data_IF_644797969420
#
_entry.id   IF_644797969420
#
_cell.length_a   1.000
_cell.length_b   1.000
_cell.length_c   1.000
_cell.angle_alpha   90.00
_cell.angle_beta   90.00
_cell.angle_gamma   90.00
#
_symmetry.space_group_name_H-M   'P 1'
#
loop_
_entity.id
_entity.type
_entity.pdbx_description
1 polymer ?
#
# COMPACT_ATOMS: atom_id res chain seq x y z
N UNK A 1 -25.42 -1.65 -11.99
CA UNK A 1 -26.39 -3.07 -12.11
C UNK A 1 -25.33 -4.09 -11.24
N UNK A 2 -26.22 -4.18 -10.14
CA UNK A 2 -26.00 -4.73 -9.24
C UNK A 2 -26.45 -6.35 -9.78
N UNK A 3 -25.44 -7.23 -10.33
CA UNK A 3 -25.44 -8.96 -10.64
C UNK A 3 -25.70 -8.93 -9.29
N UNK A 4 -26.82 -10.06 -9.21
CA UNK A 4 -26.47 -11.37 -7.88
C UNK A 4 -25.99 -12.40 -8.26
N UNK A 5 -24.76 -12.18 -7.70
CA UNK A 5 -23.74 -13.11 -7.71
C UNK A 5 -24.63 -14.37 -6.27
N UNK A 6 -23.89 -15.39 -6.75
CA UNK A 6 -24.15 -16.65 -6.26
C UNK A 6 -23.35 -16.24 -4.46
N UNK A 7 -22.29 -16.16 -4.80
CA UNK A 7 -21.27 -15.43 -2.99
C UNK A 7 -21.42 -14.56 -3.57
N UNK A 8 -21.22 -13.55 -2.33
CA UNK A 8 -20.18 -12.20 -2.12
C UNK A 8 -20.35 -12.06 -0.92
N UNK A 9 -19.79 -10.49 -0.48
CA UNK A 9 -19.23 -10.21 0.83
C UNK A 9 -20.37 -9.05 1.03
N UNK A 10 -20.89 -9.43 2.72
CA UNK A 10 -22.00 -8.40 3.23
C UNK A 10 -21.24 -7.68 3.88
N UNK A 11 -21.89 -6.88 5.07
CA UNK A 11 -21.24 -6.25 6.49
C UNK A 11 -19.82 -6.15 6.53
N UNK A 12 -19.56 -5.31 5.24
CA UNK A 12 -17.64 -4.99 5.42
C UNK A 12 -17.33 -3.95 5.69
N UNK A 13 -17.17 -3.59 7.25
CA UNK A 13 -16.03 -3.30 8.35
C UNK A 13 -14.74 -2.59 7.96
N UNK A 14 -14.21 -1.60 7.91
CA UNK A 14 -12.86 -1.22 7.88
C UNK A 14 -12.90 -0.55 8.68
N UNK A 15 -11.59 -0.88 9.61
CA UNK A 15 -11.05 -0.26 10.82
C UNK A 15 -9.99 -0.59 11.49
N UNK A 16 -9.28 -0.11 11.94
CA UNK A 16 -7.75 0.10 12.32
C UNK A 16 -6.81 -0.71 11.80
N UNK A 17 -6.70 -1.01 10.65
CA UNK A 17 -6.11 -1.41 9.39
C UNK A 17 -6.44 -2.75 9.15
N UNK A 18 -7.97 -3.15 9.89
CA UNK A 18 -8.11 -4.26 9.25
C UNK A 18 -9.17 -4.01 8.43
N UNK A 19 -9.59 -4.72 7.50
CA UNK A 19 -10.68 -5.28 7.12
C UNK A 19 -11.38 -6.41 7.08
N UNK A 20 -12.58 -6.64 7.63
CA UNK A 20 -13.56 -7.68 8.11
C UNK A 20 -15.35 -7.71 6.79
N UNK A 21 -15.57 -8.82 6.39
CA UNK A 21 -17.22 -9.28 6.21
C UNK A 21 -17.58 -10.05 6.62
N UNK A 22 -18.95 -10.38 6.08
CA UNK A 22 -19.25 -11.79 6.11
C UNK A 22 -19.79 -11.96 4.84
N UNK A 23 -18.81 -13.30 4.68
CA UNK A 23 -18.81 -14.44 3.59
C UNK A 23 -20.13 -15.13 3.48
N UNK A 24 -21.30 -14.74 2.39
CA UNK A 24 -22.68 -15.55 2.22
C UNK A 24 -22.40 -15.98 0.52
N UNK A 25 -23.07 -17.01 0.65
CA UNK A 25 -23.39 -18.23 -0.37
C UNK A 25 -24.30 -19.40 -0.64
N UNK A 26 -24.79 -20.11 -1.52
CA UNK A 26 -26.05 -21.07 -1.19
C UNK A 26 -25.32 -22.01 -0.07
N UNK A 27 -26.36 -22.14 0.80
CA UNK A 27 -26.47 -23.30 2.17
C UNK A 27 -25.07 -22.76 3.16
N UNK A 28 -24.48 -21.75 2.80
CA UNK A 28 -23.09 -21.22 3.52
C UNK A 28 -23.67 -19.38 3.91
N UNK A 29 -23.48 -19.54 5.24
CA UNK A 29 -22.54 -17.61 6.24
C UNK A 29 -21.53 -17.82 6.84
N UNK A 30 -20.64 -17.39 6.88
CA UNK A 30 -19.45 -16.99 7.75
C UNK A 30 -19.04 -15.49 7.95
N UNK A 31 -19.55 -15.50 9.10
CA UNK A 31 -19.58 -14.05 9.77
C UNK A 31 -17.60 -13.76 10.42
N UNK A 32 -17.62 -12.30 10.23
CA UNK A 32 -16.23 -11.57 10.31
C UNK A 32 -15.40 -12.45 10.15
N UNK A 33 -15.27 -12.59 8.67
CA UNK A 33 -13.89 -13.38 8.16
C UNK A 33 -13.12 -11.99 7.52
N UNK A 34 -11.97 -12.04 8.23
CA UNK A 34 -10.57 -10.77 8.11
C UNK A 34 -9.83 -11.53 7.25
N UNK A 35 -9.67 -10.17 6.40
CA UNK A 35 -8.95 -10.29 5.61
C UNK A 35 -7.06 -10.17 5.71
N UNK A 36 -6.32 -11.56 5.92
CA UNK A 36 -5.01 -10.97 6.06
C UNK A 36 -4.37 -10.01 5.04
N UNK A 37 -4.61 -10.01 3.89
CA UNK A 37 -4.37 -7.80 3.17
C UNK A 37 -5.33 -7.97 3.25
N UNK A 38 -5.20 -6.57 3.82
CA UNK A 38 -5.98 -5.49 4.05
C UNK A 38 -6.55 -4.39 3.10
N UNK A 39 -7.36 -4.97 1.70
CA UNK A 39 -7.25 -4.26 0.36
C UNK A 39 -8.59 -4.32 0.09
N UNK A 40 -9.81 -3.26 -0.44
CA UNK A 40 -10.53 -3.53 -0.89
C UNK A 40 -10.65 -4.79 -1.94
N UNK A 41 -9.50 -4.56 -3.24
CA UNK A 41 -9.81 -5.68 -4.33
C UNK A 41 -10.11 -6.77 -3.77
N UNK A 42 -9.34 -7.19 -2.46
CA UNK A 42 -9.02 -8.12 -1.97
C UNK A 42 -10.14 -8.86 -0.99
N UNK A 43 -11.60 -7.73 -0.99
CA UNK A 43 -13.02 -8.31 -0.56
C UNK A 43 -13.33 -9.82 -1.76
N UNK A 44 -13.00 -9.53 -3.06
CA UNK A 44 -13.67 -9.76 -4.20
C UNK A 44 -13.09 -11.34 -4.36
N UNK A 45 -11.66 -10.70 -4.23
CA UNK A 45 -10.72 -12.33 -4.47
C UNK A 45 -10.51 -13.30 -3.37
N UNK A 46 -10.78 -12.56 -1.96
CA UNK A 46 -11.50 -13.64 -1.15
C UNK A 46 -12.87 -14.14 -1.00
N UNK A 47 -13.57 -13.56 -1.59
CA UNK A 47 -14.91 -14.74 -2.04
C UNK A 47 -14.86 -15.06 -2.82
N UNK A 48 -14.21 -15.33 -4.44
CA UNK A 48 -13.69 -15.73 -5.55
C UNK A 48 -13.47 -17.04 -4.63
N UNK A 49 -12.01 -16.83 -3.81
CA UNK A 49 -11.15 -18.14 -3.31
C UNK A 49 -11.90 -19.17 -1.97
N UNK A 50 -12.90 -18.43 -1.38
CA UNK A 50 -13.72 -19.14 -0.37
C UNK A 50 -14.79 -19.63 -0.85
N UNK A 51 -15.26 -19.22 -2.28
CA UNK A 51 -16.16 -20.12 -3.20
C UNK A 51 -15.67 -21.26 -3.56
N UNK A 52 -14.39 -21.17 -4.25
CA UNK A 52 -14.00 -22.14 -4.60
C UNK A 52 -13.54 -23.35 -3.71
N UNK A 53 -12.81 -22.93 -2.83
CA UNK A 53 -12.70 -23.67 -1.50
C UNK A 53 -14.05 -24.53 -0.67
N UNK A 54 -15.00 -23.51 -0.61
CA UNK A 54 -16.33 -24.50 0.00
C UNK A 54 -16.58 -25.59 -0.89
N UNK A 55 -16.65 -24.90 -2.21
CA UNK A 55 -17.67 -26.24 -3.43
C UNK A 55 -16.37 -27.10 -3.09
N UNK A 56 -15.58 -27.38 -2.82
CA UNK A 56 -14.66 -28.51 -2.64
C UNK A 56 -14.13 -29.08 -1.37
N UNK A 57 -14.95 -28.89 -0.49
CA UNK A 57 -15.45 -29.39 0.94
C UNK A 57 -14.19 -28.83 1.58
N UNK A 58 -14.06 -27.83 1.62
CA UNK A 58 -13.23 -27.01 2.69
C UNK A 58 -13.91 -26.53 3.61
N UNK A 59 -13.98 -26.47 5.45
CA UNK A 59 -14.90 -26.72 6.23
C UNK A 59 -15.21 -24.81 6.43
N UNK A 60 -15.96 -23.98 6.87
CA UNK A 60 -16.52 -23.20 7.36
C UNK A 60 -14.58 -22.20 8.38
N UNK A 61 -14.46 -23.08 9.34
CA UNK A 61 -13.31 -22.78 10.27
C UNK A 61 -11.87 -22.16 9.35
N UNK A 62 -12.01 -23.55 8.45
CA UNK A 62 -10.22 -23.56 7.49
C UNK A 62 -10.68 -22.16 6.98
N UNK A 63 -11.69 -22.19 5.99
CA UNK A 63 -11.92 -20.86 5.20
C UNK A 63 -11.54 -19.76 6.32
N UNK A 64 -11.96 -19.45 7.08
CA UNK A 64 -11.66 -18.30 8.04
C UNK A 64 -10.13 -18.13 8.39
N UNK A 65 -9.87 -19.01 8.81
CA UNK A 65 -8.70 -19.15 9.48
C UNK A 65 -7.49 -19.04 7.83
N UNK A 66 -8.14 -19.58 7.29
CA UNK A 66 -7.14 -19.52 5.70
C UNK A 66 -6.89 -17.91 5.23
N UNK A 67 -8.05 -17.09 5.60
CA UNK A 67 -8.19 -15.95 4.58
C UNK A 67 -7.53 -14.84 6.19
N UNK A 68 -7.52 -15.19 7.15
CA UNK A 68 -6.71 -14.55 8.31
C UNK A 68 -5.85 -14.54 8.03
N UNK A 69 -5.22 -15.61 7.61
CA UNK A 69 -3.53 -15.73 8.27
C UNK A 69 -2.57 -15.33 6.48
N UNK A 70 -3.45 -15.03 5.69
CA UNK A 70 -3.45 -15.33 4.12
C UNK A 70 -2.23 -13.46 4.42
N UNK A 71 -0.82 -13.88 4.00
CA UNK A 71 -0.29 -13.05 3.68
C UNK A 71 -0.13 -12.32 2.48
N UNK A 72 -0.48 -12.73 1.57
CA UNK A 72 -0.51 -12.22 0.05
C UNK A 72 1.40 -12.08 -0.50
N UNK A 73 1.30 -11.77 -1.33
CA UNK A 73 3.07 -11.67 -2.08
C UNK A 73 3.73 -10.75 -1.82
N UNK A 74 4.91 -10.81 -1.62
CA UNK A 74 5.80 -9.71 -0.83
C UNK A 74 5.99 -8.62 -2.08
N UNK A 75 6.23 -7.26 -1.10
CA UNK A 75 5.87 -6.17 -2.10
C UNK A 75 4.29 -5.65 -2.61
N UNK A 76 3.36 -6.72 -2.15
CA UNK A 76 2.12 -6.47 -2.57
C UNK A 76 0.91 -5.81 -1.18
N UNK A 77 1.03 -4.99 -1.38
CA UNK A 77 0.51 -3.85 0.16
C UNK A 77 1.20 -4.87 1.42
N UNK A 78 1.95 -5.06 1.53
CA UNK A 78 2.88 -5.67 2.13
C UNK A 78 3.54 -4.96 4.34
N UNK A 79 3.07 -5.70 5.05
CA UNK A 79 3.00 -5.43 6.13
C UNK A 79 4.40 -5.15 7.06
N UNK A 80 5.30 -4.31 7.13
CA UNK A 80 6.66 -4.38 7.44
C UNK A 80 6.65 -4.04 8.73
N UNK A 81 5.66 -3.29 9.28
CA UNK A 81 5.33 -3.16 11.20
C UNK A 81 4.10 -2.77 10.73
N UNK A 82 3.75 -2.77 12.08
CA UNK A 82 1.86 -3.27 11.82
C UNK A 82 1.95 -2.67 13.62
N UNK A 83 1.71 -1.25 14.17
CA UNK A 83 1.30 -1.07 15.41
C UNK A 83 0.42 -0.07 15.59
N UNK A 84 0.04 0.65 16.73
CA UNK A 84 -0.61 1.52 16.74
C UNK A 84 -0.07 2.88 16.69
N UNK A 85 1.58 2.76 17.03
CA UNK A 85 2.28 4.15 17.18
C UNK A 85 2.14 4.62 15.58
N UNK A 86 2.97 3.35 14.87
CA UNK A 86 3.70 3.41 13.16
C UNK A 86 3.65 2.50 12.79
N UNK A 87 3.05 2.37 11.03
CA UNK A 87 2.67 1.27 9.91
C UNK A 87 3.55 1.77 9.50
N UNK A 88 4.10 0.51 8.81
CA UNK A 88 4.86 0.60 7.66
C UNK A 88 4.69 -0.56 6.38
N UNK A 89 3.98 0.20 5.59
CA UNK A 89 3.81 -0.68 3.98
C UNK A 89 4.61 -0.49 2.89
N UNK A 90 4.88 -1.85 2.40
CA UNK A 90 5.57 -1.67 1.07
C UNK A 90 4.71 -2.16 -0.06
N UNK A 91 4.55 -1.56 -1.08
CA UNK A 91 4.24 -1.78 -2.22
C UNK A 91 4.68 -1.49 -3.16
N UNK A 92 4.62 -2.39 -4.25
CA UNK A 92 5.47 -2.73 -5.84
C UNK A 92 4.41 -1.38 -6.74
N UNK A 93 3.76 -0.68 -6.38
CA UNK A 93 2.89 -0.08 -7.25
C UNK A 93 4.00 0.95 -7.51
N UNK A 94 3.72 1.33 -9.08
CA UNK A 94 4.45 2.05 -10.00
C UNK A 94 3.90 2.63 -11.00
N UNK A 95 2.84 2.50 -11.14
CA UNK A 95 2.04 3.16 -12.54
C UNK A 95 1.22 4.29 -11.59
N UNK A 96 1.02 5.28 -11.96
CA UNK A 96 -0.10 6.72 -11.81
C UNK A 96 -1.60 6.31 -11.07
N UNK A 97 -2.14 5.06 -11.52
CA UNK A 97 -3.59 4.34 -11.10
C UNK A 97 -3.35 3.42 -9.78
N UNK A 98 -1.75 3.27 -9.78
CA UNK A 98 -1.96 1.46 -8.57
C UNK A 98 -1.66 2.41 -7.58
N UNK A 99 -0.60 3.74 -8.14
CA UNK A 99 0.10 4.36 -6.66
C UNK A 99 -1.25 5.25 -6.12
N UNK A 100 -2.20 5.36 -6.78
CA UNK A 100 -3.16 6.09 -6.32
C UNK A 100 -4.40 5.10 -5.47
N UNK A 101 -4.86 3.97 -6.66
CA UNK A 101 -4.95 2.84 -5.39
C UNK A 101 -4.73 2.63 -4.00
N UNK A 102 -3.14 2.35 -3.98
CA UNK A 102 -2.34 2.31 -2.72
C UNK A 102 -2.67 3.12 -1.82
N UNK A 103 -2.83 4.59 -2.32
CA UNK A 103 -2.80 5.66 -1.24
C UNK A 103 -3.74 5.77 -0.70
N UNK A 104 -5.28 5.72 -1.48
CA UNK A 104 -6.49 5.71 -1.17
C UNK A 104 -6.58 4.64 -0.44
N UNK A 105 -6.34 3.38 -0.77
CA UNK A 105 -6.47 2.13 0.47
C UNK A 105 -5.97 2.59 1.72
N UNK A 106 -4.93 3.11 1.65
CA UNK A 106 -3.83 3.38 3.28
C UNK A 106 -4.57 4.41 3.66
N UNK A 107 -5.47 5.54 3.42
CA UNK A 107 -5.85 6.60 3.33
C UNK A 107 -7.36 5.87 4.31
N UNK A 108 -7.61 4.75 3.72
CA UNK A 108 -9.26 4.26 4.30
C UNK A 108 -8.68 3.94 5.32
N UNK A 109 -7.71 2.93 5.15
CA UNK A 109 -7.81 1.57 6.24
C UNK A 109 -7.38 2.76 7.81
N UNK A 110 -6.61 3.53 7.58
CA UNK A 110 -6.23 4.21 8.47
C UNK A 110 -6.63 5.87 8.43
N UNK A 111 -7.72 5.71 8.61
CA UNK A 111 -8.62 6.89 8.39
C UNK A 111 -8.24 7.96 9.76
N UNK A 112 -7.48 9.33 9.17
CA UNK A 112 -7.54 10.27 10.74
C UNK A 112 -6.10 10.30 11.05
N UNK A 113 -5.24 9.24 10.57
CA UNK A 113 -3.57 9.00 10.45
C UNK A 113 -3.76 10.08 9.55
N UNK A 114 -1.58 10.25 9.49
CA UNK A 114 -1.13 11.26 8.51
C UNK A 114 -0.54 10.10 7.93
N UNK A 115 -0.47 10.20 6.66
CA UNK A 115 0.00 9.10 5.45
C UNK A 115 1.20 9.64 4.82
N UNK A 116 2.21 9.14 4.98
CA UNK A 116 3.82 9.63 4.46
C UNK A 116 3.62 8.54 3.39
N UNK A 117 3.81 9.17 2.06
CA UNK A 117 4.51 8.80 1.06
C UNK A 117 5.77 8.57 0.92
N UNK A 118 6.67 7.56 0.38
CA UNK A 118 7.96 7.24 0.30
C UNK A 118 8.27 6.48 -1.18
N UNK A 119 8.59 7.32 -2.04
CA UNK A 119 7.76 7.40 -4.09
C UNK A 119 9.51 7.16 -4.89
N UNK A 120 9.89 5.86 -5.22
CA UNK A 120 10.82 5.38 -5.99
C UNK A 120 9.99 5.73 -7.87
N UNK A 121 10.04 7.06 -8.20
CA UNK A 121 9.78 6.68 -9.79
C UNK A 121 10.50 5.60 -10.73
N UNK A 122 10.34 5.01 -11.27
CA UNK A 122 10.70 4.08 -12.23
C UNK A 122 10.64 4.23 -13.59
N UNK A 123 11.57 4.26 -13.89
CA UNK A 123 12.22 4.66 -15.58
C UNK A 123 11.93 6.01 -16.08
N UNK A 124 12.79 6.62 -16.77
CA UNK A 124 13.02 8.15 -17.29
C UNK A 124 11.69 8.20 -17.84
N UNK A 125 11.39 7.48 -19.14
CA UNK A 125 10.06 7.21 -20.15
C UNK A 125 8.91 7.53 -19.32
N UNK A 126 8.87 6.86 -18.12
CA UNK A 126 7.20 6.64 -17.95
C UNK A 126 7.44 7.95 -16.56
N UNK A 127 8.23 8.48 -16.39
CA UNK A 127 8.29 9.80 -15.24
C UNK A 127 8.35 10.86 -16.33
N UNK A 128 8.47 10.60 -16.98
CA UNK A 128 8.25 12.26 -18.29
C UNK A 128 6.68 12.23 -18.52
N UNK A 129 6.68 11.18 -19.12
CA UNK A 129 4.94 10.99 -19.94
C UNK A 129 3.77 10.65 -19.06
N UNK A 130 4.28 10.65 -17.82
CA UNK A 130 3.26 10.82 -16.69
C UNK A 130 3.43 11.34 -15.76
N UNK A 131 4.41 12.55 -15.60
CA UNK A 131 4.70 13.30 -14.80
C UNK A 131 3.15 14.33 -13.60
N UNK A 132 2.34 14.30 -14.72
CA UNK A 132 1.46 15.31 -14.28
C UNK A 132 0.48 14.20 -13.19
N UNK A 133 0.29 12.62 -13.96
CA UNK A 133 -0.76 11.64 -13.20
C UNK A 133 -0.01 11.04 -11.54
N UNK A 134 1.54 11.26 -11.71
CA UNK A 134 2.35 10.65 -10.79
C UNK A 134 2.11 12.14 -9.38
N UNK A 135 1.76 13.32 -10.09
CA UNK A 135 2.04 14.68 -8.98
C UNK A 135 0.21 14.19 -8.06
N UNK A 136 -0.10 14.28 -9.20
CA UNK A 136 -2.01 13.80 -8.97
C UNK A 136 -2.34 13.15 -7.87
N UNK A 137 -1.66 11.76 -8.09
CA UNK A 137 -1.71 10.55 -7.11
C UNK A 137 -1.01 11.26 -6.06
N UNK A 138 0.50 11.73 -5.90
CA UNK A 138 0.76 11.70 -4.64
C UNK A 138 0.46 13.10 -3.89
N UNK A 139 -0.34 13.83 -4.80
CA UNK A 139 -1.12 15.25 -4.04
C UNK A 139 -2.01 14.42 -2.95
N UNK A 140 -2.69 13.44 -3.13
CA UNK A 140 -3.44 12.62 -1.51
C UNK A 140 -2.80 12.16 -0.69
N UNK A 141 -1.36 12.23 -0.82
CA UNK A 141 -0.73 11.86 0.99
C UNK A 141 -0.93 13.17 2.16
N UNK A 142 -0.03 13.10 2.90
CA UNK A 142 -0.27 14.02 4.08
C UNK A 142 0.91 14.48 4.16
N UNK A 143 2.15 13.75 3.14
CA UNK A 143 3.45 14.18 3.67
C UNK A 143 4.58 13.21 2.17
N UNK A 144 5.01 13.84 1.62
CA UNK A 144 5.84 13.00 0.67
C UNK A 144 7.12 13.31 0.67
N UNK A 145 7.92 12.08 0.43
CA UNK A 145 9.86 11.70 0.65
C UNK A 145 9.47 11.35 -1.02
N UNK A 146 10.02 11.93 -2.06
CA UNK A 146 9.92 11.88 -3.38
C UNK A 146 11.67 11.61 -3.50
N UNK A 147 11.79 9.77 -4.01
CA UNK A 147 13.90 9.88 -4.47
C UNK A 147 13.90 10.05 -6.14
N UNK A 148 15.45 10.15 -6.61
CA UNK A 148 15.63 10.13 -7.74
C UNK A 148 15.14 8.58 -8.14
N UNK A 149 15.09 9.07 -9.73
CA UNK A 149 14.20 7.86 -10.91
C UNK A 149 15.17 6.77 -10.79
N UNK A 150 14.68 5.47 -10.47
CA UNK A 150 15.41 4.09 -10.69
C UNK A 150 15.60 3.98 -12.42
N UNK A 151 16.62 4.11 -13.05
CA UNK A 151 16.61 3.79 -14.21
C UNK A 151 16.60 2.69 -15.09
N UNK A 152 16.54 1.67 -14.21
CA UNK A 152 16.20 -0.17 -14.93
C UNK A 152 17.60 0.20 -15.63
N UNK A 153 17.31 -0.05 -17.37
CA UNK A 153 18.22 -0.02 -18.47
C UNK A 153 17.79 0.98 -19.11
N UNK A 154 17.05 2.06 -18.55
CA UNK A 154 16.97 2.82 -19.52
C UNK A 154 18.73 4.32 -18.99
N UNK A 155 18.78 4.86 -20.47
CA UNK A 155 19.85 5.77 -20.15
C UNK A 155 19.01 7.02 -19.70
N UNK A 156 19.69 8.01 -19.07
CA UNK A 156 19.07 9.39 -18.47
C UNK A 156 18.51 10.12 -19.69
N UNK A 157 17.41 10.77 -19.88
CA UNK A 157 16.68 11.67 -20.59
C UNK A 157 17.22 12.98 -20.00
N UNK A 158 17.83 14.20 -20.77
CA UNK A 158 18.11 15.30 -20.65
C UNK A 158 17.02 16.13 -20.49
N UNK A 159 16.62 16.87 -19.26
CA UNK A 159 15.67 17.32 -18.30
C UNK A 159 14.73 16.22 -17.59
N UNK A 160 14.91 14.95 -17.38
CA UNK A 160 14.05 13.90 -17.18
C UNK A 160 14.75 13.98 -15.43
N UNK A 161 13.84 14.50 -14.42
CA UNK A 161 14.14 13.49 -12.97
C UNK A 161 13.12 13.92 -12.27
N UNK A 162 13.29 13.26 -10.95
CA UNK A 162 12.37 13.53 -10.45
C UNK A 162 11.60 15.12 -9.65
N UNK A 163 12.18 15.89 -10.19
CA UNK A 163 11.84 17.01 -9.75
C UNK A 163 10.69 17.79 -10.52
N UNK A 164 10.40 16.81 -11.78
CA UNK A 164 9.54 17.24 -12.90
C UNK A 164 8.04 16.48 -12.12
N UNK A 165 8.27 15.58 -11.56
CA UNK A 165 6.89 15.19 -10.15
C UNK A 165 6.87 16.23 -9.35
N UNK A 166 7.78 16.44 -8.59
CA UNK A 166 7.91 17.04 -7.33
C UNK A 166 7.44 18.57 -7.80
N UNK A 167 7.63 19.21 -8.63
CA UNK A 167 7.09 21.05 -8.81
C UNK A 167 6.05 20.63 -9.36
N UNK A 168 5.30 19.91 -9.51
CA UNK A 168 3.69 19.49 -9.29
C UNK A 168 2.74 18.89 -8.64
N UNK A 169 3.49 18.55 -7.83
CA UNK A 169 2.67 18.15 -6.42
C UNK A 169 2.38 18.86 -5.79
N UNK A 170 0.93 19.19 -4.87
CA UNK A 170 0.41 20.57 -4.35
C UNK A 170 0.65 20.50 -2.68
N UNK A 171 0.77 19.08 -2.27
CA UNK A 171 0.75 19.51 -0.33
C UNK A 171 2.28 20.04 -0.46
N UNK A 172 1.94 20.88 0.74
CA UNK A 172 2.86 21.36 1.41
C UNK A 172 3.96 20.75 2.20
N UNK A 173 3.74 19.23 2.67
CA UNK A 173 4.87 18.80 3.01
C UNK A 173 5.45 17.32 2.22
N UNK A 174 6.68 18.55 1.73
CA UNK A 174 6.97 17.24 0.57
C UNK A 174 8.66 17.43 0.37
N UNK A 175 9.53 16.76 0.78
CA UNK A 175 11.11 16.32 0.42
C UNK A 175 11.47 15.54 -0.79
N UNK A 176 12.53 16.22 -1.56
CA UNK A 176 13.10 15.15 -2.14
C UNK A 176 14.52 15.17 -1.94
N UNK A 177 15.08 14.00 -1.90
CA UNK A 177 16.32 13.20 -1.56
C UNK A 177 16.60 12.33 -2.42
N UNK A 178 18.14 12.10 -2.56
CA UNK A 178 18.67 10.98 -3.20
C UNK A 178 18.44 9.76 -2.27
N UNK A 179 18.60 8.73 -2.94
CA UNK A 179 18.63 7.13 -2.28
C UNK A 179 18.86 7.40 -1.04
N UNK A 180 20.21 7.33 -1.04
CA UNK A 180 21.67 7.11 0.23
C UNK A 180 20.68 8.64 1.16
N UNK A 181 20.30 9.55 1.04
CA UNK A 181 20.01 10.54 1.70
C UNK A 181 18.56 10.49 2.78
N UNK A 182 17.87 9.24 2.45
CA UNK A 182 16.41 8.31 3.12
C UNK A 182 16.47 8.48 4.31
N UNK A 183 17.42 7.42 4.91
CA UNK A 183 17.56 7.35 5.59
C UNK A 183 17.53 8.31 6.90
N UNK A 184 19.15 9.29 6.66
CA UNK A 184 18.73 10.21 7.85
C UNK A 184 17.65 11.15 7.54
N UNK A 185 16.84 11.52 6.32
CA UNK A 185 15.52 12.14 6.32
C UNK A 185 14.18 11.62 7.13
N UNK A 186 14.38 9.75 6.90
CA UNK A 186 13.68 9.19 8.04
C UNK A 186 13.74 9.74 9.85
N UNK A 187 14.93 9.53 9.90
CA UNK A 187 15.79 9.58 11.27
C UNK A 187 15.05 10.88 11.83
N UNK A 188 15.14 11.90 10.78
CA UNK A 188 14.48 13.40 11.39
C UNK A 188 13.09 13.57 11.71
N UNK A 189 12.18 12.82 11.20
CA UNK A 189 11.12 12.69 10.87
C UNK A 189 10.28 12.12 11.91
N UNK A 190 8.91 11.76 12.12
CA UNK A 190 8.01 11.50 13.21
C UNK A 190 6.86 11.03 12.32
N UNK A 191 6.49 9.85 12.42
CA UNK A 191 5.53 9.24 11.10
C UNK A 191 4.29 8.64 12.00
N UNK A 192 3.13 8.34 11.47
CA UNK A 192 2.35 7.63 11.59
C UNK A 192 1.64 6.06 10.88
N UNK A 193 1.77 6.70 9.65
CA UNK A 193 1.64 5.35 8.31
C UNK A 193 2.78 5.92 7.50
N UNK A 194 3.63 5.00 7.22
CA UNK A 194 4.72 4.82 6.07
C UNK A 194 4.35 3.91 4.83
N UNK A 195 4.02 4.31 3.91
CA UNK A 195 3.91 3.88 2.83
C UNK A 195 5.08 4.28 1.72
N UNK A 196 5.85 2.97 0.88
CA UNK A 196 6.94 2.45 0.88
C UNK A 196 6.33 1.93 -1.13
N UNK A 197 6.77 2.90 -2.13
CA UNK A 197 6.19 2.12 -3.44
C UNK A 197 7.39 2.46 -4.61
N UNK A 198 7.47 1.44 -5.43
CA UNK A 198 8.22 1.58 -6.53
C UNK A 198 8.41 0.13 -6.86
N UNK A 199 9.03 0.43 -7.93
CA UNK A 199 9.55 -0.97 -8.84
C UNK A 199 10.19 -1.27 -8.52
N UNK A 200 11.57 0.01 -8.38
CA UNK A 200 12.67 0.01 -8.75
C UNK A 200 13.11 -0.74 -6.74
N UNK A 201 14.85 -0.41 -6.66
CA UNK A 201 15.76 -0.68 -5.93
C UNK A 201 15.26 -0.15 -4.16
N UNK A 202 14.25 0.30 -3.99
CA UNK A 202 13.35 0.94 -2.81
C UNK A 202 13.14 0.03 -1.74
N UNK A 203 12.98 -1.32 -2.46
CA UNK A 203 12.75 -2.54 -1.45
C UNK A 203 13.95 -2.73 -0.55
N UNK A 204 15.12 -2.45 -0.92
CA UNK A 204 16.36 -2.62 -0.22
C UNK A 204 16.37 -2.02 1.13
N UNK A 205 15.41 -0.65 1.17
CA UNK A 205 15.66 0.48 1.74
C UNK A 205 14.51 0.40 3.03
N UNK A 206 13.53 -0.92 2.75
CA UNK A 206 12.16 -0.99 3.70
C UNK A 206 12.87 -1.53 5.00
N UNK A 207 13.32 -2.62 5.43
CA UNK A 207 14.40 -3.25 6.48
C UNK A 207 15.01 -1.86 7.38
N UNK A 208 15.91 -1.21 6.80
CA UNK A 208 16.87 -0.48 7.30
C UNK A 208 15.51 1.01 7.85
N UNK A 209 14.50 1.30 7.16
CA UNK A 209 13.43 2.24 7.60
C UNK A 209 12.79 1.87 8.72
N UNK A 210 12.72 0.25 8.74
CA UNK A 210 11.75 0.10 9.62
C UNK A 210 12.56 -0.22 10.92
N UNK A 211 14.12 -0.79 10.93
CA UNK A 211 14.31 -0.49 12.21
C UNK A 211 14.38 1.08 12.51
N UNK A 212 14.61 2.17 12.23
CA UNK A 212 14.80 3.16 12.01
C UNK A 212 13.36 3.48 13.51
N UNK A 213 11.82 2.90 12.71
CA UNK A 213 10.87 3.56 13.17
C UNK A 213 10.54 2.14 14.60
N UNK A 214 10.90 1.81 14.37
CA UNK A 214 11.07 0.55 15.52
C UNK A 214 11.90 1.35 17.01
N UNK A 215 12.84 2.07 16.92
CA UNK A 215 13.68 2.84 17.68
C UNK A 215 13.37 4.16 17.86
N UNK A 216 11.90 4.20 16.99
CA UNK A 216 11.27 6.53 17.57
C UNK A 216 10.21 5.33 18.68
N UNK A 217 9.36 4.29 18.00
CA UNK A 217 8.26 3.89 19.21
C UNK A 217 9.11 3.41 20.47
N UNK A 218 10.33 3.10 20.68
CA UNK A 218 10.94 2.81 21.88
C UNK A 218 11.02 3.59 22.86
N UNK A 219 11.45 5.11 22.27
CA UNK A 219 11.91 6.34 22.96
C UNK A 219 10.54 6.82 24.02
N UNK A 220 10.46 7.23 24.84
CA UNK A 220 9.32 7.59 25.65
C UNK A 220 9.00 8.78 25.67
#
# INVERSE_FOLDING_TARGET
VTEIADFYAENIRICDGNITFDFVGPEIRIPDVELGVPVKVNIENGVAAMAIAWLNGVKPEDLKKGMATFAGPRRRFDFHLKTDQVVLIDDYAHHPAELRQSILSVKELYAGRKVTGIFQPHLYTRTRDFAGDFAASLSLLDELILLDIYPAREEPIPGVSSRIIFDKVTIPSKTLCKKEELLDVVAAGKYEVVLMVGAGNIDRLVEPVKEILCKQIRKP
#
